data_IF_098662087749
#
_entry.id   IF_098662087749
#
_cell.length_a   1.000
_cell.length_b   1.000
_cell.length_c   1.000
_cell.angle_alpha   90.00
_cell.angle_beta   90.00
_cell.angle_gamma   90.00
#
_symmetry.space_group_name_H-M   'P 1'
#
loop_
_entity.id
_entity.type
_entity.pdbx_description
1 polymer ?
#
# COMPACT_ATOMS: atom_id res chain seq x y z
N UNK A 1 -52.17 32.49 -34.62
CA UNK A 1 -51.56 32.62 -33.75
C UNK A 1 -51.73 30.83 -33.83
N UNK A 2 -50.39 30.62 -33.59
CA UNK A 2 -49.46 29.26 -33.29
C UNK A 2 -48.68 29.45 -31.76
N UNK A 3 -49.13 28.44 -30.84
CA UNK A 3 -48.52 28.46 -29.76
C UNK A 3 -47.58 28.04 -29.91
N UNK A 4 -46.41 28.04 -30.03
CA UNK A 4 -44.89 27.00 -29.58
C UNK A 4 -45.03 26.51 -28.10
N UNK A 5 -45.26 25.52 -27.81
CA UNK A 5 -44.81 25.07 -26.54
C UNK A 5 -42.96 24.56 -26.66
N UNK A 6 -43.01 25.69 -25.62
CA UNK A 6 -41.30 25.34 -24.84
C UNK A 6 -41.36 23.99 -23.64
N UNK A 7 -40.77 22.99 -24.27
CA UNK A 7 -40.75 21.92 -23.08
C UNK A 7 -39.25 22.53 -23.13
N UNK A 8 -39.51 22.22 -21.68
CA UNK A 8 -38.01 22.39 -20.77
C UNK A 8 -38.13 20.61 -20.34
N UNK A 9 -36.64 20.57 -21.45
CA UNK A 9 -35.21 19.60 -20.82
C UNK A 9 -35.09 20.48 -19.76
N UNK A 10 -35.97 19.66 -18.77
CA UNK A 10 -34.49 19.40 -17.06
C UNK A 10 -33.75 18.48 -17.24
N UNK A 11 -32.50 19.36 -17.52
CA UNK A 11 -31.55 18.75 -17.36
C UNK A 11 -31.21 18.01 -16.05
N UNK A 12 -30.94 16.81 -15.79
CA UNK A 12 -30.70 15.96 -14.64
C UNK A 12 -29.33 16.00 -14.41
N UNK A 13 -28.69 17.02 -13.75
CA UNK A 13 -27.43 16.72 -12.96
C UNK A 13 -27.15 15.57 -12.97
N UNK A 14 -26.19 15.06 -13.63
CA UNK A 14 -25.54 13.86 -13.88
C UNK A 14 -24.78 14.16 -12.63
N UNK A 15 -24.82 13.21 -11.93
CA UNK A 15 -23.66 13.44 -10.86
C UNK A 15 -22.34 12.48 -11.79
N UNK A 16 -21.17 12.84 -11.27
CA UNK A 16 -20.01 12.60 -11.77
C UNK A 16 -19.69 11.68 -11.71
N UNK A 17 -19.97 10.52 -12.63
CA UNK A 17 -19.65 8.87 -12.32
C UNK A 17 -18.60 8.70 -11.87
N UNK A 18 -17.95 7.72 -10.99
CA UNK A 18 -16.83 7.33 -10.78
C UNK A 18 -16.70 6.36 -11.51
N UNK A 19 -15.40 5.98 -11.76
CA UNK A 19 -14.85 4.76 -12.86
C UNK A 19 -14.23 4.04 -12.04
N UNK A 20 -14.32 2.59 -11.84
CA UNK A 20 -13.51 1.67 -11.46
C UNK A 20 -13.10 0.18 -12.54
N UNK A 21 -11.83 -0.18 -12.48
CA UNK A 21 -11.22 -1.04 -13.22
C UNK A 21 -11.78 -2.47 -11.86
N UNK A 22 -12.45 -3.52 -12.81
CA UNK A 22 -12.64 -4.86 -12.26
C UNK A 22 -12.10 -6.15 -12.82
N UNK A 23 -11.71 -7.06 -12.44
CA UNK A 23 -11.83 -8.32 -13.27
C UNK A 23 -13.40 -8.73 -13.90
N UNK A 24 -13.28 -9.14 -15.15
CA UNK A 24 -14.20 -9.46 -15.88
C UNK A 24 -15.60 -10.36 -14.98
N UNK A 25 -14.66 -11.27 -14.29
CA UNK A 25 -15.32 -12.72 -13.60
C UNK A 25 -15.95 -12.32 -12.11
N UNK A 26 -15.45 -11.04 -11.70
CA UNK A 26 -16.46 -9.98 -10.79
C UNK A 26 -17.68 -9.23 -11.49
N UNK A 27 -17.65 -9.27 -12.52
CA UNK A 27 -19.22 -8.28 -13.15
C UNK A 27 -20.10 -9.02 -12.79
N UNK A 28 -20.93 -10.37 -12.26
CA UNK A 28 -21.59 -10.60 -11.57
C UNK A 28 -22.28 -10.48 -10.26
N UNK A 29 -21.25 -9.70 -9.48
CA UNK A 29 -21.31 -9.13 -8.27
C UNK A 29 -21.65 -7.85 -8.62
N UNK A 30 -20.42 -7.26 -8.77
CA UNK A 30 -20.98 -5.53 -9.71
C UNK A 30 -22.65 -5.20 -9.69
N UNK A 31 -23.46 -6.04 -10.79
CA UNK A 31 -24.43 -6.16 -10.91
C UNK A 31 -25.70 -6.71 -10.40
N UNK A 32 -25.04 -7.29 -9.32
CA UNK A 32 -25.69 -7.96 -8.23
C UNK A 32 -26.21 -6.61 -7.46
N UNK A 33 -24.93 -5.77 -6.54
CA UNK A 33 -24.94 -4.56 -6.11
C UNK A 33 -25.94 -3.65 -6.75
N UNK A 34 -26.00 -3.38 -8.36
CA UNK A 34 -26.74 -2.38 -8.92
C UNK A 34 -28.07 -2.76 -8.90
N UNK A 35 -28.25 -4.12 -9.09
CA UNK A 35 -29.77 -4.85 -8.88
C UNK A 35 -30.43 -4.11 -7.17
N UNK A 36 -29.29 -4.40 -6.22
CA UNK A 36 -30.07 -3.99 -4.96
C UNK A 36 -30.27 -2.94 -4.06
N UNK A 37 -29.08 -2.03 -4.44
CA UNK A 37 -28.98 -1.15 -4.50
C UNK A 37 -30.00 0.15 -5.41
N UNK A 38 -30.50 -0.79 -6.17
CA UNK A 38 -31.45 0.71 -7.53
C UNK A 38 -30.24 1.18 -8.51
N UNK A 39 -29.34 1.02 -8.47
CA UNK A 39 -28.04 2.06 -8.56
C UNK A 39 -28.21 1.63 -10.07
N UNK A 40 -27.72 2.62 -11.11
CA UNK A 40 -27.27 2.02 -12.37
C UNK A 40 -25.12 2.05 -12.79
N UNK A 41 -25.33 0.78 -12.96
CA UNK A 41 -23.92 0.22 -13.34
C UNK A 41 -23.61 0.24 -14.65
N UNK A 42 -22.30 0.88 -15.48
CA UNK A 42 -22.47 0.53 -16.82
C UNK A 42 -21.15 0.10 -17.45
N UNK A 43 -21.04 -1.06 -17.76
CA UNK A 43 -19.82 -1.03 -18.77
C UNK A 43 -19.37 -0.08 -19.80
N UNK A 44 -18.28 0.16 -19.32
CA UNK A 44 -17.59 1.25 -20.33
C UNK A 44 -17.07 0.68 -21.38
N UNK A 45 -15.83 -0.11 -21.01
CA UNK A 45 -14.56 -1.34 -21.89
C UNK A 45 -14.80 -2.24 -20.89
N UNK A 46 -14.47 -3.37 -22.37
CA UNK A 46 -13.61 -4.64 -21.55
C UNK A 46 -12.58 -5.07 -22.18
N UNK A 47 -11.15 -5.47 -21.64
CA UNK A 47 -10.49 -6.34 -22.57
C UNK A 47 -9.34 -6.55 -21.82
N UNK A 48 -9.37 -7.88 -22.17
CA UNK A 48 -8.05 -8.80 -21.08
C UNK A 48 -8.54 -9.30 -20.43
N UNK A 49 -9.40 -9.38 -19.75
CA UNK A 49 -10.39 -9.85 -18.23
C UNK A 49 -9.88 -8.91 -17.19
N UNK A 50 -10.44 -7.29 -17.65
CA UNK A 50 -10.32 -6.38 -16.71
C UNK A 50 -11.92 -5.61 -17.34
N UNK A 51 -13.05 -5.32 -16.94
CA UNK A 51 -13.56 -4.15 -17.13
C UNK A 51 -13.85 -2.84 -16.73
N UNK A 52 -13.89 -1.70 -17.30
CA UNK A 52 -14.13 -0.31 -16.88
C UNK A 52 -15.89 -0.47 -16.65
N UNK A 53 -16.01 -0.04 -15.71
CA UNK A 53 -17.58 0.46 -14.84
C UNK A 53 -18.03 1.83 -14.47
N UNK A 54 -18.74 2.78 -15.22
CA UNK A 54 -19.22 3.77 -14.29
C UNK A 54 -19.98 3.45 -13.65
N UNK A 55 -19.94 3.83 -12.09
CA UNK A 55 -20.50 3.70 -10.81
C UNK A 55 -20.35 4.89 -10.19
N UNK A 56 -21.55 5.03 -8.88
CA UNK A 56 -22.46 6.17 -8.03
C UNK A 56 -20.89 6.05 -7.53
N UNK A 57 -20.57 7.07 -6.91
CA UNK A 57 -19.72 7.28 -6.28
C UNK A 57 -19.66 6.69 -4.34
N UNK A 58 -21.55 6.96 -4.37
CA UNK A 58 -21.96 6.19 -2.77
C UNK A 58 -22.39 4.76 -3.19
N UNK A 59 -22.35 4.03 -4.21
CA UNK A 59 -22.18 2.55 -3.98
C UNK A 59 -20.34 1.91 -4.34
N UNK A 60 -19.25 2.64 -4.30
CA UNK A 60 -18.02 1.74 -3.86
C UNK A 60 -17.75 1.21 -2.54
N UNK A 61 -18.89 1.57 -1.56
CA UNK A 61 -18.57 0.87 -0.48
C UNK A 61 -19.93 -0.65 -0.22
N UNK A 62 -21.28 -0.50 -0.94
CA UNK A 62 -21.20 -1.58 -1.42
C UNK A 62 -20.85 -2.80 -2.60
N UNK A 63 -20.05 -2.15 -3.40
CA UNK A 63 -19.34 -2.76 -4.23
C UNK A 63 -18.07 -3.51 -3.31
N UNK A 64 -17.21 -2.74 -2.71
CA UNK A 64 -16.44 -3.61 -1.79
C UNK A 64 -17.06 -4.72 -0.71
N UNK A 65 -18.04 -3.69 0.31
CA UNK A 65 -18.63 -5.45 0.78
C UNK A 65 -18.57 -6.69 0.21
N UNK A 66 -19.43 -6.38 -1.06
CA UNK A 66 -19.88 -7.39 -1.69
C UNK A 66 -18.42 -8.37 -2.57
N UNK A 67 -17.19 -7.64 -2.93
CA UNK A 67 -16.46 -8.22 -3.08
C UNK A 67 -15.88 -8.90 -1.86
N UNK A 68 -15.70 -8.34 -0.47
CA UNK A 68 -15.09 -8.96 0.27
C UNK A 68 -16.19 -10.53 0.85
N UNK A 69 -17.42 -10.02 0.60
CA UNK A 69 -17.79 -10.98 1.32
C UNK A 69 -18.66 -12.28 0.38
N UNK A 70 -18.65 -12.03 -0.94
CA UNK A 70 -19.20 -12.64 -2.14
C UNK A 70 -17.27 -13.63 -2.53
N UNK A 71 -16.73 -13.16 -3.22
CA UNK A 71 -15.70 -13.22 -3.60
C UNK A 71 -14.36 -13.21 -3.00
N UNK A 72 -14.52 -12.69 -1.98
CA UNK A 72 -13.19 -13.29 -0.52
C UNK A 72 -12.27 -12.20 -1.48
N UNK A 73 -12.33 -11.12 -2.33
CA UNK A 73 -11.57 -10.13 -2.70
C UNK A 73 -11.04 -9.08 -1.71
N UNK A 74 -9.67 -8.57 -1.44
CA UNK A 74 -8.93 -7.72 -1.13
C UNK A 74 -9.80 -6.22 -2.05
N UNK A 75 -9.91 -5.28 -1.53
CA UNK A 75 -10.69 -4.29 -2.58
C UNK A 75 -11.22 -4.58 -3.76
N UNK A 76 -10.85 -5.65 -4.39
CA UNK A 76 -11.32 -6.44 -5.31
C UNK A 76 -11.80 -5.46 -6.79
N UNK A 77 -11.59 -4.05 -7.12
CA UNK A 77 -11.55 -3.33 -8.00
C UNK A 77 -10.55 -2.00 -7.71
N UNK A 78 -10.58 -1.51 -8.42
CA UNK A 78 -9.63 0.48 -8.41
C UNK A 78 -10.32 1.36 -8.88
N UNK A 79 -10.10 2.24 -8.34
CA UNK A 79 -11.11 3.25 -8.43
C UNK A 79 -10.28 4.47 -9.07
N UNK A 80 -11.00 4.76 -10.25
CA UNK A 80 -10.13 6.05 -11.48
C UNK A 80 -10.58 7.65 -11.35
N UNK A 81 -10.14 8.44 -10.98
CA UNK A 81 -10.54 9.64 -11.31
C UNK A 81 -11.16 9.89 -12.79
N UNK A 82 -11.04 9.27 -13.66
CA UNK A 82 -11.42 9.84 -14.99
C UNK A 82 -11.26 8.77 -15.92
N UNK A 83 -12.31 8.17 -16.74
CA UNK A 83 -12.47 7.74 -17.95
C UNK A 83 -11.28 7.80 -18.51
N UNK A 84 -10.18 8.75 -18.89
CA UNK A 84 -9.64 8.25 -19.59
C UNK A 84 -8.04 7.74 -18.09
N UNK A 85 -8.16 7.88 -17.45
CA UNK A 85 -7.30 7.19 -16.02
C UNK A 85 -7.65 5.96 -16.32
N UNK A 86 -8.77 5.49 -16.44
CA UNK A 86 -9.48 4.18 -15.83
C UNK A 86 -9.20 3.29 -17.65
N UNK A 87 -8.64 4.16 -18.45
CA UNK A 87 -8.72 3.18 -20.04
C UNK A 87 -7.01 3.53 -20.23
N UNK A 88 -6.51 3.96 -19.52
CA UNK A 88 -4.41 4.43 -19.91
C UNK A 88 -4.38 2.97 -19.60
N UNK A 89 -3.40 2.59 -20.37
CA UNK A 89 -2.33 1.85 -20.72
C UNK A 89 -1.76 1.63 -19.25
N UNK A 90 -1.05 0.92 -18.60
CA UNK A 90 0.37 0.74 -17.67
C UNK A 90 1.31 1.59 -18.71
N UNK A 91 2.12 2.26 -17.54
CA UNK A 91 3.12 3.27 -17.65
C UNK A 91 4.01 2.08 -18.22
N UNK A 92 4.79 2.56 -19.45
CA UNK A 92 6.30 1.40 -20.12
C UNK A 92 7.04 1.25 -18.53
N UNK A 93 7.51 0.33 -17.95
CA UNK A 93 8.05 -0.77 -16.79
C UNK A 93 9.47 0.44 -16.87
N UNK A 94 10.02 1.29 -15.80
CA UNK A 94 11.24 1.40 -15.86
C UNK A 94 12.31 0.57 -15.71
N UNK A 95 13.41 0.14 -16.50
CA UNK A 95 14.18 -0.43 -16.40
C UNK A 95 15.34 -0.47 -15.03
N UNK A 96 15.87 -1.02 -13.92
CA UNK A 96 16.83 -1.23 -13.05
C UNK A 96 17.48 -2.50 -13.36
N UNK A 97 18.91 -2.23 -13.39
CA UNK A 97 20.06 -3.56 -12.67
C UNK A 97 19.61 -3.89 -11.59
N UNK A 98 19.52 -5.19 -11.55
CA UNK A 98 19.53 -6.24 -10.29
C UNK A 98 20.67 -6.88 -9.76
N UNK A 99 21.41 -6.29 -8.59
CA UNK A 99 22.77 -7.16 -8.59
C UNK A 99 22.62 -7.35 -6.83
N UNK A 100 23.00 -8.63 -6.60
CA UNK A 100 23.40 -8.63 -4.94
C UNK A 100 24.73 -8.62 -4.98
N UNK A 101 25.19 -7.34 -4.55
CA UNK A 101 26.21 -7.00 -4.20
C UNK A 101 26.63 -6.23 -2.56
N UNK A 102 25.88 -6.41 -2.06
CA UNK A 102 25.54 -5.77 -0.35
C UNK A 102 25.63 -7.22 0.82
N UNK A 103 26.04 -8.13 0.57
CA UNK A 103 26.21 -8.90 1.22
C UNK A 103 26.54 -8.75 2.76
N UNK A 104 27.41 -8.48 2.77
CA UNK A 104 28.20 -8.08 4.37
C UNK A 104 27.12 -7.15 4.74
N UNK A 105 26.85 -5.65 4.28
CA UNK A 105 25.94 -5.37 4.93
C UNK A 105 24.42 -5.70 5.69
N UNK A 106 23.63 -6.75 4.10
CA UNK A 106 22.55 -7.13 4.65
C UNK A 106 22.56 -8.56 5.88
N UNK A 107 23.66 -9.30 6.02
CA UNK A 107 24.34 -9.76 7.50
C UNK A 107 24.24 -9.23 8.61
N UNK A 108 24.75 -8.39 8.40
CA UNK A 108 24.96 -7.52 9.53
C UNK A 108 23.59 -7.07 10.06
N UNK A 109 22.84 -6.62 9.03
CA UNK A 109 21.72 -5.83 9.65
C UNK A 109 20.64 -7.27 10.42
N UNK A 110 20.37 -8.22 9.16
CA UNK A 110 18.95 -9.18 9.60
C UNK A 110 19.64 -9.73 11.03
N UNK A 111 20.48 -9.54 11.60
CA UNK A 111 20.19 -10.10 13.30
C UNK A 111 19.75 -9.01 13.89
N UNK A 112 19.59 -7.89 14.08
CA UNK A 112 18.71 -7.05 14.54
C UNK A 112 17.28 -7.15 14.40
N UNK A 113 16.54 -7.95 13.60
CA UNK A 113 15.30 -8.51 13.76
C UNK A 113 14.68 -9.24 14.55
N UNK A 114 13.70 -8.89 15.24
CA UNK A 114 13.06 -9.04 16.22
C UNK A 114 11.28 -9.64 16.29
N UNK A 115 11.51 -10.72 16.33
CA UNK A 115 9.68 -11.15 16.00
C UNK A 115 8.81 -10.99 17.14
N UNK A 116 9.06 -10.60 18.31
CA UNK A 116 8.52 -9.78 19.36
C UNK A 116 8.10 -8.81 19.18
N UNK A 117 9.05 -7.81 18.17
CA UNK A 117 8.31 -6.49 17.95
C UNK A 117 7.46 -6.60 17.05
N UNK A 118 7.81 -7.43 16.00
CA UNK A 118 6.60 -7.94 15.22
C UNK A 118 5.13 -8.19 16.00
N UNK A 119 4.97 -9.15 16.72
CA UNK A 119 3.78 -9.48 17.41
C UNK A 119 3.42 -8.75 18.25
N UNK A 120 4.05 -7.62 19.16
CA UNK A 120 3.65 -6.64 19.84
C UNK A 120 3.14 -5.33 18.91
N UNK A 121 3.59 -5.38 17.42
CA UNK A 121 3.27 -3.87 16.44
C UNK A 121 1.75 -5.00 15.89
N UNK A 122 1.22 -6.08 16.12
CA UNK A 122 0.10 -6.76 15.28
C UNK A 122 -1.32 -6.72 16.75
N UNK A 123 -0.47 -7.06 17.98
CA UNK A 123 -0.86 -6.77 18.81
C UNK A 123 -1.71 -5.57 19.10
N UNK A 124 -1.26 -4.39 18.70
CA UNK A 124 -1.45 -2.93 18.75
C UNK A 124 -2.36 -2.88 18.13
N UNK A 125 -2.23 -3.00 16.72
CA UNK A 125 -3.15 -2.26 16.36
C UNK A 125 -4.48 -3.58 15.81
N UNK A 126 -4.60 -5.09 16.04
CA UNK A 126 -5.58 -5.55 15.74
C UNK A 126 -6.44 -5.16 17.58
N UNK A 127 -5.50 -4.19 18.39
CA UNK A 127 -6.57 -4.24 19.58
C UNK A 127 -7.76 -2.98 19.40
N UNK A 128 -7.22 -2.25 18.25
CA UNK A 128 -8.09 -0.85 17.81
C UNK A 128 -9.62 -1.96 17.12
N UNK A 129 -10.74 -1.48 17.48
CA UNK A 129 -11.90 -1.65 17.07
C UNK A 129 -11.83 -2.03 15.88
N UNK A 130 -11.89 -1.33 14.93
CA UNK A 130 -11.33 -1.48 13.26
C UNK A 130 -9.71 -0.12 13.25
N UNK A 131 -9.55 -0.57 12.08
CA UNK A 131 -8.68 0.53 11.38
C UNK A 131 -9.61 1.57 10.40
N UNK A 132 -10.44 1.53 10.12
CA UNK A 132 -11.49 1.65 8.85
C UNK A 132 -11.61 2.96 8.43
N UNK A 133 -10.56 3.53 7.02
CA UNK A 133 -9.92 5.13 6.90
C UNK A 133 -11.51 6.03 7.16
N UNK A 134 -12.39 5.75 7.47
CA UNK A 134 -13.57 6.80 7.90
C UNK A 134 -14.12 7.16 9.09
N UNK A 135 -13.19 6.03 9.74
CA UNK A 135 -14.00 6.28 11.14
C UNK A 135 -12.88 7.19 12.16
N UNK A 136 -13.13 7.48 13.32
CA UNK A 136 -12.24 7.73 14.31
C UNK A 136 -10.77 6.88 14.99
N UNK A 137 -10.99 5.45 14.82
CA UNK A 137 -10.32 4.78 14.60
C UNK A 137 -9.13 4.67 13.87
N UNK A 138 -9.46 4.99 12.89
CA UNK A 138 -8.83 5.10 11.27
C UNK A 138 -7.80 5.83 11.72
N UNK A 139 -8.07 7.09 12.19
CA UNK A 139 -7.30 7.93 12.32
C UNK A 139 -6.70 8.13 13.42
N UNK A 140 -6.83 7.50 14.22
CA UNK A 140 -6.00 7.37 15.81
C UNK A 140 -5.01 6.39 15.56
N UNK A 141 -5.19 5.03 14.25
CA UNK A 141 -4.60 4.26 14.05
C UNK A 141 -3.43 5.02 13.25
N UNK A 142 -3.66 6.05 12.60
CA UNK A 142 -2.80 6.99 11.57
C UNK A 142 -1.61 7.69 12.42
N UNK A 143 -2.15 8.29 13.68
CA UNK A 143 -1.23 9.27 14.79
C UNK A 143 -0.57 8.28 15.69
N UNK A 144 -0.93 6.76 15.54
CA UNK A 144 -0.03 6.10 16.41
C UNK A 144 0.99 5.26 15.81
N UNK A 145 0.47 5.32 14.73
CA UNK A 145 1.57 4.58 13.64
C UNK A 145 2.63 5.83 13.21
N UNK A 146 2.57 6.90 13.18
CA UNK A 146 3.14 8.12 12.87
C UNK A 146 4.30 8.31 14.54
N UNK A 147 3.82 8.47 15.57
CA UNK A 147 3.93 7.95 16.62
C UNK A 147 5.29 7.35 17.15
N UNK A 148 4.85 6.04 16.73
CA UNK A 148 5.73 5.27 16.54
C UNK A 148 6.83 5.35 15.92
N UNK A 149 6.97 5.48 13.80
CA UNK A 149 7.77 5.61 13.52
C UNK A 149 8.60 7.03 13.82
N UNK A 150 8.27 7.93 14.21
CA UNK A 150 8.99 9.09 15.23
C UNK A 150 9.92 8.61 15.87
N UNK A 151 9.45 7.96 16.63
CA UNK A 151 9.98 7.43 18.02
C UNK A 151 11.86 6.32 17.50
N UNK A 152 11.36 5.93 16.60
CA UNK A 152 12.39 5.38 15.77
C UNK A 152 13.29 6.27 14.67
N UNK A 153 12.76 7.08 14.73
CA UNK A 153 13.44 8.48 13.64
C UNK A 153 14.38 9.91 14.18
N UNK A 154 15.20 8.59 15.07
CA UNK A 154 16.30 9.73 15.86
C UNK A 154 16.96 10.23 15.12
N UNK A 155 17.93 9.56 14.14
CA UNK A 155 18.79 10.14 13.69
C UNK A 155 18.43 11.49 12.63
N UNK A 156 19.45 12.18 12.34
CA UNK A 156 19.04 13.39 11.49
C UNK A 156 18.66 13.03 9.51
N UNK A 157 17.28 13.82 9.99
CA UNK A 157 17.11 13.70 8.39
C UNK A 157 16.39 12.65 7.80
N UNK A 158 16.07 11.84 9.07
CA UNK A 158 14.78 11.04 8.72
C UNK A 158 13.63 11.68 9.56
N UNK A 159 13.04 11.82 8.86
CA UNK A 159 11.38 12.43 8.75
C UNK A 159 10.33 11.26 8.86
N UNK A 160 9.13 11.48 9.42
CA UNK A 160 7.99 11.16 9.48
C UNK A 160 6.29 11.69 9.38
N UNK A 161 5.97 11.67 8.07
CA UNK A 161 4.74 12.80 8.24
C UNK A 161 3.24 12.16 8.00
N UNK A 162 2.39 12.82 8.13
CA UNK A 162 0.55 12.08 7.89
C UNK A 162 0.61 13.19 6.44
N UNK A 163 -0.18 11.91 5.82
CA UNK A 163 -0.35 12.69 4.39
C UNK A 163 -1.94 12.33 4.24
N UNK A 164 -2.59 13.96 4.16
CA UNK A 164 -3.90 13.66 4.39
C UNK A 164 -4.77 13.82 2.49
N UNK A 165 -5.15 13.14 2.30
CA UNK A 165 -6.11 12.64 1.14
C UNK A 165 -7.45 13.36 1.37
N UNK A 166 -8.21 13.53 2.37
CA UNK A 166 -9.24 13.82 2.24
C UNK A 166 -10.33 13.24 3.46
N UNK A 167 -9.82 12.25 4.23
CA UNK A 167 -10.72 11.35 4.69
C UNK A 167 -9.82 11.17 6.02
N UNK A 168 -10.58 10.79 7.48
CA UNK A 168 -10.44 10.91 9.28
C UNK A 168 -8.89 10.19 9.03
N UNK A 169 -8.81 9.00 8.30
CA UNK A 169 -7.22 8.41 8.10
C UNK A 169 -6.36 9.05 7.43
N UNK A 170 -4.87 9.16 7.81
CA UNK A 170 -4.10 9.68 6.94
C UNK A 170 -3.27 8.40 6.50
N UNK A 171 -2.51 8.42 5.48
CA UNK A 171 -1.34 7.74 4.83
C UNK A 171 -0.25 8.08 5.86
N UNK A 172 0.70 7.22 6.47
CA UNK A 172 2.07 7.33 7.05
C UNK A 172 2.88 7.29 6.13
N UNK A 173 3.59 8.46 6.24
CA UNK A 173 5.23 8.24 5.33
C UNK A 173 6.36 8.62 6.22
N UNK A 174 7.54 7.67 6.00
CA UNK A 174 8.52 7.60 6.96
C UNK A 174 9.80 7.57 5.67
N UNK A 175 10.39 8.86 5.55
CA UNK A 175 11.71 8.98 4.98
C UNK A 175 12.60 8.85 5.50
N UNK A 176 14.34 8.17 4.88
CA UNK A 176 15.11 7.53 4.95
C UNK A 176 15.72 8.32 4.06
N UNK A 177 16.86 9.64 4.17
CA UNK A 177 17.20 10.22 2.81
C UNK A 177 18.60 9.57 2.40
N UNK A 178 18.54 9.02 1.25
CA UNK A 178 19.58 8.78 0.31
C UNK A 178 21.21 9.55 0.65
N UNK A 179 22.38 9.32 0.62
CA UNK A 179 23.25 9.84 0.58
C UNK A 179 24.13 10.35 -0.54
N UNK A 180 23.80 9.57 -1.47
CA UNK A 180 24.48 10.32 -3.39
C UNK A 180 23.55 10.16 -4.24
N UNK A 181 22.60 9.53 -3.99
CA UNK A 181 21.36 8.96 -5.34
C UNK A 181 20.74 9.55 -5.03
N UNK A 182 19.88 10.41 -3.83
CA UNK A 182 18.84 11.01 -2.76
C UNK A 182 17.90 11.18 -3.85
N UNK A 183 18.06 11.11 -5.61
CA UNK A 183 16.60 11.43 -6.47
C UNK A 183 15.95 10.35 -6.75
N UNK A 184 16.65 9.14 -6.14
CA UNK A 184 16.47 7.82 -7.01
C UNK A 184 15.30 7.03 -5.44
N UNK A 185 14.36 7.03 -5.45
CA UNK A 185 13.49 6.61 -4.88
C UNK A 185 13.17 5.11 -4.47
N UNK A 186 13.04 4.41 -3.38
CA UNK A 186 12.44 2.99 -3.62
C UNK A 186 11.59 2.92 -2.21
N UNK A 187 10.36 2.60 -2.72
CA UNK A 187 9.37 2.69 -1.65
C UNK A 187 8.70 0.89 -1.06
N UNK A 188 8.80 1.09 -0.35
CA UNK A 188 8.08 -0.42 0.77
C UNK A 188 7.28 0.43 1.59
N UNK A 189 5.91 -0.46 1.12
CA UNK A 189 4.41 -0.22 0.93
C UNK A 189 3.46 -1.35 1.43
N UNK A 190 2.56 -1.21 3.02
CA UNK A 190 1.37 -1.87 3.05
C UNK A 190 0.24 -0.71 3.50
N UNK A 191 -0.89 -1.26 3.65
CA UNK A 191 -2.35 -0.99 3.94
C UNK A 191 -2.67 -0.59 5.68
N UNK A 192 -2.92 0.03 5.91
CA UNK A 192 -3.40 0.83 7.93
C UNK A 192 -4.24 0.78 7.81
N UNK A 193 -5.26 0.68 7.09
CA UNK A 193 -6.64 0.51 7.07
C UNK A 193 -7.38 -1.58 7.03
N UNK A 194 -8.03 -0.98 7.89
CA UNK A 194 -9.24 -2.58 7.68
C UNK A 194 -10.32 -2.56 8.18
N UNK A 195 -11.21 -3.88 7.01
CA UNK A 195 -12.33 -3.41 7.08
C UNK A 195 -13.03 -4.62 7.72
N UNK A 196 -14.45 -4.93 7.93
CA UNK A 196 -15.11 -6.20 8.22
C UNK A 196 -16.70 -5.99 8.07
N UNK A 197 -17.28 -6.72 7.62
CA UNK A 197 -18.89 -6.43 7.55
C UNK A 197 -19.77 -5.99 8.60
N UNK A 198 -20.08 -4.76 8.09
CA UNK A 198 -21.15 -4.18 9.14
C UNK A 198 -20.36 -2.57 9.20
N UNK A 199 -19.40 -2.47 8.17
CA UNK A 199 -18.55 -1.01 8.37
C UNK A 199 -18.18 -0.31 9.22
N UNK A 200 -18.61 1.30 9.45
CA UNK A 200 -17.84 1.86 10.52
C UNK A 200 -17.84 1.56 12.26
N UNK A 201 -18.91 0.41 12.27
CA UNK A 201 -19.42 -0.18 13.96
C UNK A 201 -19.11 -1.30 13.92
N UNK A 202 -18.37 -2.04 12.21
CA UNK A 202 -17.79 -3.73 12.88
C UNK A 202 -16.55 -3.55 13.70
N UNK A 203 -16.18 -4.65 14.26
CA UNK A 203 -14.86 -5.19 15.10
C UNK A 203 -14.22 -6.21 13.47
N UNK A 204 -13.19 -5.34 13.56
CA UNK A 204 -12.27 -5.41 12.09
C UNK A 204 -10.78 -5.29 12.99
N UNK A 205 -10.28 -6.23 13.67
CA UNK A 205 -8.93 -6.61 13.80
C UNK A 205 -8.24 -6.34 12.97
N UNK A 206 -8.11 -6.80 11.79
CA UNK A 206 -7.36 -6.74 10.89
C UNK A 206 -5.77 -7.30 11.28
N UNK A 207 -5.34 -8.29 12.22
CA UNK A 207 -4.45 -8.57 12.72
C UNK A 207 -3.54 -9.42 11.44
N UNK A 208 -3.86 -10.07 10.31
CA UNK A 208 -3.20 -10.62 9.22
C UNK A 208 -3.46 -9.27 8.24
N UNK A 209 -4.73 -8.99 7.45
CA UNK A 209 -5.06 -7.83 6.97
C UNK A 209 -5.19 -6.17 7.35
N UNK A 210 -4.14 -5.45 7.65
CA UNK A 210 -2.79 -5.37 7.11
C UNK A 210 -1.80 -5.25 7.98
N UNK A 211 -2.45 -5.54 9.94
CA UNK A 211 -1.35 -4.53 10.31
C UNK A 211 -0.02 -5.90 10.41
N UNK A 212 -0.17 -7.38 10.03
CA UNK A 212 0.97 -7.78 9.29
C UNK A 212 1.75 -6.92 8.58
N UNK A 213 1.30 -6.46 7.78
CA UNK A 213 2.51 -6.14 6.79
C UNK A 213 3.10 -4.42 7.68
N UNK A 214 2.01 -3.76 7.99
CA UNK A 214 2.53 -2.98 8.86
C UNK A 214 3.48 -3.25 9.58
N UNK A 215 3.62 -3.97 10.27
CA UNK A 215 4.63 -4.64 11.37
C UNK A 215 5.78 -4.71 10.63
N UNK A 216 6.22 -5.57 9.68
CA UNK A 216 6.84 -5.83 8.94
C UNK A 216 7.74 -4.66 8.47
N UNK A 217 6.95 -3.64 8.01
CA UNK A 217 7.37 -2.40 7.74
C UNK A 217 8.11 -1.89 8.33
N UNK A 218 7.50 -1.69 9.86
CA UNK A 218 8.11 -0.97 11.06
C UNK A 218 9.22 -1.54 11.34
N UNK A 219 9.35 -3.09 11.38
CA UNK A 219 10.59 -3.93 11.79
C UNK A 219 11.68 -3.59 10.79
N UNK A 220 11.55 -3.66 9.67
CA UNK A 220 12.48 -2.97 8.38
C UNK A 220 13.41 -2.24 9.02
N UNK A 221 12.03 -0.80 9.13
CA UNK A 221 12.58 0.17 9.31
C UNK A 221 13.74 0.21 10.85
N UNK A 222 13.08 -0.11 11.43
CA UNK A 222 13.54 -0.21 12.99
C UNK A 222 15.26 -1.14 12.96
N UNK A 223 15.05 -2.52 12.42
CA UNK A 223 16.61 -2.65 11.99
C UNK A 223 17.72 -2.27 11.22
N UNK A 224 16.81 -1.58 9.98
CA UNK A 224 18.00 -0.50 8.72
C UNK A 224 18.37 0.69 10.17
N UNK A 225 17.56 1.19 11.03
CA UNK A 225 17.67 2.42 11.91
C UNK A 225 18.85 1.97 12.83
N UNK A 226 18.24 1.23 13.56
CA UNK A 226 19.38 0.26 14.81
C UNK A 226 21.19 0.05 14.44
N UNK A 227 21.31 -0.53 13.11
CA UNK A 227 22.62 -0.63 12.74
C UNK A 227 22.84 0.70 12.04
N UNK A 228 21.98 1.46 12.04
CA UNK A 228 22.92 2.92 11.16
C UNK A 228 23.01 2.82 9.71
N UNK A 229 22.04 1.98 8.70
CA UNK A 229 22.37 1.98 7.77
C UNK A 229 21.98 3.20 7.07
N UNK A 230 23.22 3.37 6.22
CA UNK A 230 23.12 4.78 5.19
C UNK A 230 22.87 4.46 3.92
N UNK A 231 21.36 4.50 3.41
CA UNK A 231 21.56 4.23 1.67
C UNK A 231 21.85 5.15 0.87
N UNK A 232 22.49 5.10 -0.43
CA UNK A 232 22.50 5.44 -1.01
C UNK A 232 21.63 6.20 -1.83
N UNK A 233 20.56 5.84 -2.06
CA UNK A 233 19.02 6.14 -2.33
C UNK A 233 18.26 6.37 -1.51
N UNK A 234 17.36 7.27 -1.57
CA UNK A 234 16.11 7.55 -0.85
C UNK A 234 15.16 6.51 -0.64
N UNK A 235 14.72 6.37 0.81
CA UNK A 235 14.07 5.02 0.70
C UNK A 235 12.95 5.39 1.41
N UNK A 236 11.47 5.10 1.10
CA UNK A 236 10.25 5.52 1.49
C UNK A 236 9.76 4.42 1.75
N UNK A 237 9.02 4.49 3.25
CA UNK A 237 7.99 3.71 4.13
C UNK A 237 6.67 4.39 4.15
N UNK A 238 5.67 3.61 3.58
CA UNK A 238 4.08 3.89 3.16
C UNK A 238 3.29 2.91 4.07
N UNK A 239 2.60 3.89 4.67
CA UNK A 239 1.18 2.82 5.55
C UNK A 239 0.22 3.79 4.55
N UNK A 240 -0.43 2.95 3.55
CA UNK A 240 -1.64 3.48 2.75
C UNK A 240 -2.84 3.82 3.90
N UNK A 241 -3.65 4.29 3.50
CA UNK A 241 -4.77 4.67 4.12
C UNK A 241 -6.05 3.79 2.52
N UNK A 242 -6.75 3.31 3.02
CA UNK A 242 -8.19 3.67 2.09
C UNK A 242 -7.55 2.56 0.87
N UNK A 243 -7.11 1.22 1.39
CA UNK A 243 -6.72 0.49 0.26
C UNK A 243 -8.15 -0.47 -0.09
N UNK A 244 -8.76 -1.03 1.33
CA UNK A 244 -9.84 -1.86 1.28
C UNK A 244 -11.33 -1.24 0.17
N UNK A 245 -11.08 0.19 -0.05
CA UNK A 245 -12.12 0.48 -1.04
C UNK A 245 -11.27 1.31 -2.67
N UNK A 246 -10.85 0.20 -2.82
CA UNK A 246 -10.55 0.17 -4.36
C UNK A 246 -9.23 1.22 -4.13
N UNK A 247 -8.25 1.08 -3.67
CA UNK A 247 -7.05 1.45 -3.58
C UNK A 247 -6.79 2.47 -3.48
N UNK A 248 -7.31 4.01 -2.41
CA UNK A 248 -7.54 5.41 -2.88
C UNK A 248 -6.38 5.80 -1.99
N UNK A 249 -5.71 5.07 -1.28
CA UNK A 249 -4.48 5.61 -0.87
C UNK A 249 -2.89 5.88 -1.70
N UNK A 250 -2.89 4.39 -2.23
CA UNK A 250 -1.69 4.47 -3.18
C UNK A 250 -1.75 5.01 -4.18
N UNK A 251 -2.97 5.38 -4.72
CA UNK A 251 -2.59 6.16 -5.85
C UNK A 251 -2.79 7.29 -5.45
N UNK A 252 -3.50 8.28 -4.71
CA UNK A 252 -3.09 9.04 -4.07
C UNK A 252 -1.24 9.45 -3.72
N UNK A 253 -0.99 8.66 -3.31
CA UNK A 253 0.72 8.63 -3.60
C UNK A 253 1.20 8.66 -4.36
N UNK A 254 1.16 7.78 -5.23
CA UNK A 254 1.52 7.95 -7.01
C UNK A 254 1.34 8.79 -7.24
N UNK A 255 0.43 9.61 -7.20
CA UNK A 255 -0.24 10.86 -7.82
C UNK A 255 0.89 12.11 -7.57
N UNK A 256 1.17 12.20 -6.12
CA UNK A 256 2.06 13.14 -4.97
C UNK A 256 3.48 12.82 -5.45
N UNK A 257 3.61 11.60 -5.96
CA UNK A 257 5.27 11.22 -6.30
C UNK A 257 5.39 11.52 -7.54
N UNK A 258 4.36 11.50 -8.41
CA UNK A 258 4.11 12.01 -10.30
C UNK A 258 4.20 13.44 -9.63
N UNK A 259 4.10 14.40 -8.85
CA UNK A 259 3.72 16.21 -8.77
C UNK A 259 4.77 16.21 -8.66
N UNK A 260 5.60 15.58 -7.68
CA UNK A 260 6.78 15.87 -7.08
C UNK A 260 8.37 15.42 -7.76
N UNK A 261 8.27 15.10 -9.21
CA UNK A 261 8.70 14.38 -10.03
C UNK A 261 9.73 13.54 -9.65
N UNK A 262 9.23 12.31 -8.34
CA UNK A 262 10.13 11.40 -7.45
C UNK A 262 10.56 10.43 -8.71
N UNK A 263 11.93 10.21 -8.91
CA UNK A 263 12.10 8.99 -9.90
C UNK A 263 12.16 7.85 -9.01
N UNK A 264 10.99 7.22 -8.47
CA UNK A 264 11.13 6.04 -7.78
C UNK A 264 11.39 4.55 -8.99
N UNK A 265 12.59 4.10 -8.62
CA UNK A 265 13.18 3.00 -9.15
C UNK A 265 13.03 1.60 -8.63
N UNK A 266 12.07 1.22 -7.64
CA UNK A 266 11.70 0.44 -7.16
C UNK A 266 10.84 0.44 -5.96
N UNK A 267 9.85 -0.91 -5.59
CA UNK A 267 8.98 -1.02 -4.91
C UNK A 267 8.61 -2.14 -4.42
N UNK A 268 8.39 -2.36 -2.86
CA UNK A 268 7.88 -3.85 -2.45
C UNK A 268 6.55 -3.39 -1.71
N UNK A 269 5.29 -4.38 -2.10
CA UNK A 269 4.43 -4.27 -1.17
C UNK A 269 4.46 -5.46 -0.38
N UNK A 270 3.94 -5.18 1.16
CA UNK A 270 3.88 -5.79 2.12
C UNK A 270 2.25 -5.99 2.29
N UNK A 271 1.72 -6.90 1.84
CA UNK A 271 0.76 -6.47 2.47
C UNK A 271 0.18 -8.72 2.71
N UNK A 272 -0.50 -8.86 3.94
CA UNK A 272 -0.59 -9.71 4.57
C UNK A 272 0.74 -11.13 4.42
N UNK A 273 1.56 -11.34 5.56
CA UNK A 273 2.68 -11.55 5.76
C UNK A 273 2.88 -12.42 7.02
N UNK A 274 1.71 -12.60 7.93
CA UNK A 274 1.52 -13.74 9.09
C UNK A 274 1.14 -15.04 9.04
N UNK A 275 0.50 -15.40 8.33
CA UNK A 275 -0.46 -16.75 8.13
C UNK A 275 0.32 -17.65 6.96
N UNK A 276 0.51 -18.67 7.51
CA UNK A 276 1.17 -19.62 6.95
C UNK A 276 0.55 -20.50 6.22
N UNK A 277 -0.18 -20.49 5.17
CA UNK A 277 -1.83 -21.02 4.80
C UNK A 277 -0.93 -22.28 3.85
N UNK A 278 -0.19 -21.92 3.10
CA UNK A 278 0.29 -22.83 2.12
C UNK A 278 2.11 -23.82 2.49
N UNK A 279 2.29 -25.01 1.32
CA UNK A 279 3.41 -25.36 1.23
C UNK A 279 4.77 -24.77 1.17
N UNK A 280 4.88 -23.46 0.83
CA UNK A 280 6.31 -22.63 0.90
C UNK A 280 5.99 -21.47 1.73
N UNK A 281 7.00 -20.52 1.83
CA UNK A 281 6.80 -20.00 3.16
C UNK A 281 6.47 -18.39 2.50
N UNK A 282 7.27 -18.48 1.12
CA UNK A 282 6.95 -17.01 0.04
C UNK A 282 6.18 -17.15 -0.87
N UNK A 283 4.90 -16.72 -1.61
CA UNK A 283 4.33 -17.07 -3.09
C UNK A 283 5.11 -15.09 -3.17
N UNK A 284 5.72 -15.09 -4.78
CA UNK A 284 5.76 -14.06 -5.37
C UNK A 284 4.21 -13.48 -6.78
N UNK A 285 3.18 -12.61 -6.28
CA UNK A 285 2.12 -12.51 -7.12
C UNK A 285 2.87 -11.69 -8.71
N UNK A 286 2.08 -12.67 -9.68
CA UNK A 286 2.33 -12.06 -10.76
C UNK A 286 1.64 -11.29 -11.32
N UNK A 287 0.45 -10.69 -11.08
CA UNK A 287 -0.38 -9.57 -11.75
C UNK A 287 0.14 -8.52 -11.01
N UNK A 288 0.06 -7.24 -11.73
CA UNK A 288 0.60 -5.98 -11.40
C UNK A 288 1.97 -6.12 -10.73
N UNK A 289 2.87 -6.61 -10.92
CA UNK A 289 4.33 -6.59 -10.95
C UNK A 289 5.20 -6.98 -11.85
N UNK A 290 6.51 -6.82 -11.60
CA UNK A 290 7.37 -6.72 -12.51
C UNK A 290 7.68 -8.16 -12.43
N UNK A 291 8.13 -8.43 -13.44
CA UNK A 291 9.12 -10.04 -13.56
C UNK A 291 10.01 -10.08 -13.50
N UNK A 292 10.82 -9.02 -13.56
CA UNK A 292 12.09 -8.90 -13.56
C UNK A 292 12.41 -8.60 -11.84
N UNK A 293 11.87 -8.23 -11.54
CA UNK A 293 12.43 -8.07 -10.03
C UNK A 293 11.53 -9.03 -9.37
N UNK A 294 10.31 -9.74 -9.39
CA UNK A 294 9.98 -10.66 -9.00
C UNK A 294 11.19 -11.87 -9.30
N UNK A 295 11.97 -12.37 -10.24
CA UNK A 295 12.88 -12.83 -9.80
C UNK A 295 14.03 -12.52 -9.64
N UNK A 296 14.78 -11.11 -9.19
CA UNK A 296 15.46 -10.51 -8.39
C UNK A 296 14.95 -11.32 -6.60
N UNK A 297 14.00 -11.01 -6.41
CA UNK A 297 12.95 -11.14 -4.85
C UNK A 297 13.80 -13.12 -5.13
N UNK A 298 13.39 -13.78 -5.66
CA UNK A 298 13.60 -14.79 -5.72
C UNK A 298 15.15 -15.39 -4.96
N UNK A 299 16.50 -14.81 -6.05
CA UNK A 299 17.25 -14.47 -5.65
C UNK A 299 17.64 -14.01 -4.30
N UNK A 300 17.06 -12.84 -3.73
CA UNK A 300 17.29 -12.93 -2.59
C UNK A 300 16.96 -13.32 -1.20
N UNK A 301 15.42 -14.43 -1.65
CA UNK A 301 15.46 -15.33 -0.94
C UNK A 301 16.15 -16.29 -0.59
N UNK A 302 16.90 -16.64 -1.70
CA UNK A 302 17.81 -17.82 -1.65
C UNK A 302 19.04 -17.87 -1.04
N UNK A 303 19.31 -16.17 -1.10
CA UNK A 303 20.74 -15.69 -1.07
C UNK A 303 20.52 -15.65 1.03
N UNK A 304 19.41 -14.68 1.40
CA UNK A 304 19.46 -14.15 2.50
C UNK A 304 18.21 -15.13 3.66
N UNK A 305 17.47 -15.17 3.00
CA UNK A 305 16.19 -15.66 3.84
C UNK A 305 16.24 -17.17 4.05
N UNK A 306 17.77 -18.04 4.81
CA UNK A 306 17.60 -19.11 4.73
C UNK A 306 16.60 -20.25 5.34
N UNK A 307 16.38 -20.90 4.48
CA UNK A 307 15.54 -22.43 4.96
C UNK A 307 14.63 -21.94 4.33
N UNK A 308 13.95 -20.53 3.69
CA UNK A 308 12.78 -20.07 3.12
C UNK A 308 12.43 -21.00 2.19
N UNK A 309 11.30 -21.45 1.63
CA UNK A 309 10.94 -21.93 -0.07
C UNK A 309 10.19 -20.98 -0.15
N UNK A 310 10.14 -20.72 -1.77
CA UNK A 310 9.32 -19.85 -2.54
C UNK A 310 8.41 -19.97 -4.10
N UNK A 311 7.44 -19.87 -4.33
CA UNK A 311 7.20 -19.47 -5.72
C UNK A 311 6.13 -18.48 -6.27
N UNK A 312 5.62 -18.78 -7.39
CA UNK A 312 4.43 -17.77 -7.61
C UNK A 312 3.38 -18.02 -7.87
N UNK A 313 2.54 -17.38 -7.66
CA UNK A 313 1.36 -17.60 -7.80
C UNK A 313 0.56 -16.04 -8.08
N UNK A 314 -0.95 -15.87 -8.38
CA UNK A 314 -1.34 -15.07 -8.89
C UNK A 314 -3.07 -14.67 -8.28
N UNK A 315 -3.21 -13.30 -8.02
CA UNK A 315 -4.75 -12.73 -7.31
C UNK A 315 -5.64 -12.64 -8.59
N UNK A 316 -5.26 -12.66 -9.78
CA UNK A 316 -6.43 -12.47 -11.14
C UNK A 316 -7.05 -10.99 -11.63
N UNK A 317 -6.33 -10.15 -10.22
CA UNK A 317 -7.13 -8.44 -10.28
C UNK A 317 -6.18 -7.67 -9.37
N UNK A 318 -6.37 -6.47 -9.60
CA UNK A 318 -5.58 -5.31 -9.02
C UNK A 318 -5.89 -6.40 -7.46
N UNK A 319 -4.97 -6.76 -6.68
CA UNK A 319 -5.06 -7.30 -5.12
C UNK A 319 -4.66 -6.30 -4.31
N UNK A 320 -3.86 -5.21 -4.36
CA UNK A 320 -2.97 -4.40 -3.16
C UNK A 320 -2.53 -3.47 -3.91
N UNK A 321 -2.19 -2.74 -3.41
CA UNK A 321 -1.62 -1.13 -3.00
C UNK A 321 -0.64 -1.12 -4.49
N UNK A 322 0.20 -2.53 -4.43
CA UNK A 322 1.25 -2.56 -5.82
C UNK A 322 0.61 -2.07 -7.25
N UNK A 323 -0.77 -2.62 -7.42
CA UNK A 323 -0.96 -2.59 -8.67
C UNK A 323 -1.45 -0.39 -8.64
N UNK A 324 -1.10 0.17 -8.02
CA UNK A 324 -1.36 1.64 -8.28
C UNK A 324 0.23 1.98 -8.95
N UNK A 325 1.05 1.48 -8.50
CA UNK A 325 2.77 1.71 -8.44
C UNK A 325 3.06 1.50 -9.98
N UNK A 326 2.35 -0.05 -9.97
CA UNK A 326 2.53 -0.97 -11.68
C UNK A 326 1.83 0.12 -12.47
N UNK A 327 0.53 0.66 -12.61
CA UNK A 327 0.02 1.27 -13.21
C UNK A 327 0.93 2.71 -13.64
N UNK A 328 1.51 3.05 -12.80
CA UNK A 328 2.63 4.05 -12.88
C UNK A 328 4.35 3.80 -13.41
N UNK A 329 4.25 2.55 -14.01
CA UNK A 329 5.49 2.04 -14.65
C UNK A 329 7.00 2.17 -13.67
N UNK A 330 6.51 1.90 -12.19
CA UNK A 330 6.95 1.62 -11.32
C UNK A 330 7.12 -0.01 -10.96
N UNK A 331 8.46 -0.24 -11.18
CA UNK A 331 8.94 -1.92 -10.44
C UNK A 331 8.65 -2.12 -9.69
N UNK A 332 7.52 -2.61 -9.47
CA UNK A 332 6.88 -3.45 -7.96
C UNK A 332 7.14 -4.78 -8.39
N UNK A 333 7.10 -5.69 -6.31
CA UNK A 333 6.48 -6.90 -6.32
C UNK A 333 5.77 -6.84 -4.92
N UNK A 334 5.03 -8.36 -4.76
CA UNK A 334 4.08 -8.56 -3.64
C UNK A 334 4.61 -9.68 -3.24
N UNK A 335 5.26 -10.08 -2.58
CA UNK A 335 5.60 -11.40 -1.64
C UNK A 335 4.62 -11.32 -0.91
N UNK A 336 3.92 -13.19 -0.30
CA UNK A 336 2.66 -12.61 -0.03
C UNK A 336 2.58 -14.22 0.88
N UNK A 337 1.92 -13.95 2.00
CA UNK A 337 1.99 -15.35 3.10
C UNK A 337 1.78 -17.00 2.51
N UNK A 338 0.74 -16.95 1.69
CA UNK A 338 0.49 -17.90 1.71
C UNK A 338 0.03 -17.89 -0.75
N UNK A 339 -0.36 -19.05 -1.09
CA UNK A 339 -1.47 -19.09 -2.32
C UNK A 339 -2.51 -18.50 -2.12
N UNK A 340 -2.47 -17.30 -3.03
CA UNK A 340 -3.81 -16.96 -2.68
C UNK A 340 -5.15 -17.52 -2.40
N UNK A 341 -5.42 -18.53 -2.97
CA UNK A 341 -6.63 -19.87 -2.55
C UNK A 341 -6.45 -20.67 -1.10
N UNK A 342 -5.56 -20.18 -0.83
CA UNK A 342 -4.89 -20.55 0.51
C UNK A 342 -4.56 -20.00 1.74
N UNK A 343 -4.57 -18.40 1.51
CA UNK A 343 -5.11 -17.76 2.18
C UNK A 343 -5.81 -17.27 3.60
N UNK A 344 -5.15 -16.16 4.60
CA UNK A 344 -6.43 -16.50 5.67
C UNK A 344 -7.90 -16.09 5.08
N UNK A 345 -8.30 -16.95 5.75
CA UNK A 345 -10.20 -16.91 5.33
C UNK A 345 -10.87 -16.36 6.35
N UNK A 346 -10.06 -15.80 7.56
CA UNK A 346 -10.48 -14.85 8.61
C UNK A 346 -10.65 -13.25 8.24
N UNK A 347 -9.53 -13.10 7.05
CA UNK A 347 -9.58 -11.89 6.76
C UNK A 347 -11.18 -11.40 6.28
N UNK A 348 -10.88 -9.67 6.69
CA UNK A 348 -12.38 -9.03 6.71
C UNK A 348 -13.22 -9.08 7.61
N UNK A 349 -13.24 -9.91 8.78
CA UNK A 349 -14.05 -10.35 9.68
C UNK A 349 -13.69 -10.20 10.98
N UNK A 350 -14.52 -10.17 12.43
CA UNK A 350 -13.85 -10.05 13.31
C UNK A 350 -12.93 -11.43 14.19
N UNK A 351 -12.47 -12.19 13.23
CA UNK A 351 -11.66 -13.05 13.58
C UNK A 351 -10.35 -13.25 13.18
N UNK A 352 -10.04 -12.00 12.13
CA UNK A 352 -8.74 -11.77 11.79
C UNK A 352 -7.90 -11.33 13.13
N UNK A 353 -7.79 -12.32 13.60
CA UNK A 353 -7.04 -12.18 15.16
C UNK A 353 -5.37 -13.13 14.65
N UNK A 354 -4.44 -12.75 15.71
CA UNK A 354 -3.01 -13.27 15.40
C UNK A 354 -3.33 -14.84 15.92
N UNK A 355 -4.27 -14.94 16.10
CA UNK A 355 -4.42 -16.24 17.36
C UNK A 355 -4.66 -17.39 15.69
N UNK A 356 -4.95 -16.49 14.19
CA UNK A 356 -4.83 -17.58 13.27
C UNK A 356 -3.16 -17.74 12.73
N UNK A 357 -2.41 -17.02 13.74
CA UNK A 357 -0.96 -17.48 13.19
C UNK A 357 -0.40 -17.89 14.35
N UNK A 358 -0.56 -18.57 15.42
CA UNK A 358 -0.37 -19.03 16.63
C UNK A 358 -0.43 -18.18 17.52
N UNK A 359 -0.72 -16.88 17.76
CA UNK A 359 -0.13 -15.55 18.63
C UNK A 359 1.59 -15.03 18.92
N UNK A 360 1.93 -15.79 17.32
CA UNK A 360 3.52 -15.51 16.85
C UNK A 360 3.50 -15.01 15.84
N UNK A 361 4.75 -14.11 15.07
CA UNK A 361 4.82 -13.50 14.34
C UNK A 361 6.12 -13.74 13.30
N UNK A 362 6.13 -15.31 13.28
CA UNK A 362 7.55 -16.03 13.39
C UNK A 362 7.53 -15.91 11.66
N UNK A 363 6.47 -16.47 11.03
CA UNK A 363 6.25 -15.85 9.54
C UNK A 363 6.27 -14.36 8.86
N UNK A 364 5.80 -13.36 9.42
CA UNK A 364 6.08 -11.89 9.12
C UNK A 364 7.94 -12.00 9.18
N UNK A 365 8.33 -12.46 10.07
CA UNK A 365 9.70 -12.17 10.10
C UNK A 365 10.71 -13.01 9.09
N UNK A 366 10.02 -13.56 8.71
CA UNK A 366 10.45 -14.02 6.90
C UNK A 366 10.15 -13.42 5.48
N UNK A 367 9.20 -12.25 6.17
CA UNK A 367 8.76 -10.99 5.53
C UNK A 367 9.92 -10.13 5.53
N UNK A 368 10.25 -9.46 6.96
CA UNK A 368 11.28 -8.96 7.42
C UNK A 368 12.41 -8.57 7.05
N UNK A 369 12.83 -10.11 6.76
CA UNK A 369 13.94 -10.63 6.32
C UNK A 369 14.59 -10.61 4.59
N UNK A 370 13.53 -10.34 4.16
CA UNK A 370 13.26 -9.71 2.71
C UNK A 370 13.60 -8.78 2.05
N UNK A 371 12.66 -7.93 3.14
CA UNK A 371 12.33 -6.86 3.01
C UNK A 371 14.28 -5.55 3.25
N UNK A 372 14.07 -6.37 4.41
CA UNK A 372 15.86 -5.83 4.78
C UNK A 372 16.71 -6.04 3.61
N UNK A 373 16.86 -7.46 3.15
CA UNK A 373 17.44 -7.47 1.89
C UNK A 373 17.33 -6.66 0.33
N UNK A 374 15.83 -6.79 -0.05
CA UNK A 374 15.90 -5.57 -0.80
C UNK A 374 15.80 -4.26 -0.65
N UNK A 375 15.76 -4.07 0.52
CA UNK A 375 16.24 -2.23 0.66
C UNK A 375 17.55 -2.09 0.42
N UNK A 376 18.61 -3.14 1.17
CA UNK A 376 19.82 -3.05 1.20
C UNK A 376 20.60 -3.12 -0.26
N UNK A 377 19.63 -4.33 -1.19
CA UNK A 377 20.24 -4.61 -1.83
C UNK A 377 20.19 -3.50 -3.55
N UNK A 378 18.80 -2.89 -3.41
CA UNK A 378 18.19 -1.96 -4.20
C UNK A 378 18.49 -0.16 -3.71
N UNK A 379 18.81 -0.05 -2.83
CA UNK A 379 18.68 1.30 -2.08
C UNK A 379 20.35 1.48 -2.28
N UNK A 380 21.48 0.27 -2.21
CA UNK A 380 22.88 0.21 -1.54
C UNK A 380 23.08 1.36 -0.77
N UNK A 381 23.99 1.49 -0.56
CA UNK A 381 24.96 1.68 0.81
C UNK A 381 25.45 0.98 1.65
N UNK A 382 25.59 1.96 2.97
CA UNK A 382 26.91 0.55 4.10
C UNK A 382 26.04 1.53 5.29
N UNK A 383 26.66 0.54 6.44
CA UNK A 383 26.16 0.63 7.93
C UNK A 383 27.42 2.04 8.09
N UNK A 384 26.69 3.31 8.99
CA UNK A 384 27.63 4.06 9.88
C UNK A 384 28.96 3.39 10.31
N UNK A 385 30.18 4.06 10.49
CA UNK A 385 31.02 3.99 11.17
C UNK A 385 30.61 4.30 12.84
N UNK A 386 30.72 3.45 13.46
CA UNK A 386 30.36 4.03 14.67
C UNK A 386 30.81 4.45 15.78
N UNK A 387 30.60 5.56 16.06
CA UNK A 387 30.70 6.88 17.41
C UNK A 387 31.73 7.34 17.07
N UNK A 388 32.80 7.32 16.44
CA UNK A 388 33.94 7.95 16.24
C UNK A 388 33.94 9.11 15.53
N UNK A 389 34.05 10.27 16.08
CA UNK A 389 33.70 11.38 14.84
C UNK A 389 32.56 12.02 14.09
N UNK A 390 31.77 12.66 14.44
CA UNK A 390 30.98 13.46 13.76
C UNK A 390 31.58 14.52 13.50
N UNK A 391 32.15 14.55 12.25
CA UNK A 391 32.26 16.00 11.91
C UNK A 391 31.14 16.21 10.51
N UNK A 392 30.67 17.23 10.80
CA UNK A 392 29.30 17.44 9.96
C UNK A 392 29.73 17.78 9.21
N UNK A 393 28.95 17.07 7.90
CA UNK A 393 28.45 17.68 7.09
C UNK A 393 27.60 18.29 6.70
N UNK A 394 27.35 19.44 6.31
CA UNK A 394 26.37 20.25 6.27
C UNK A 394 24.92 19.43 5.58
N UNK A 395 24.19 19.59 6.08
CA UNK A 395 22.66 19.20 4.48
C UNK A 395 22.87 19.66 3.78
N UNK A 396 22.44 18.42 2.55
CA UNK A 396 22.51 19.40 0.81
C UNK A 396 20.79 19.60 1.11
N UNK A 397 20.99 21.36 0.80
CA UNK A 397 19.31 21.81 1.21
C UNK A 397 18.20 21.31 -0.37
N UNK A 398 19.13 20.62 -1.41
CA UNK A 398 17.83 19.88 -2.15
C UNK A 398 16.94 19.04 -1.77
N UNK A 399 17.39 17.65 -0.21
CA UNK A 399 16.51 16.77 0.08
C UNK A 399 15.12 17.21 0.86
N UNK A 400 15.60 18.61 1.36
CA UNK A 400 14.48 19.47 2.89
C UNK A 400 13.34 19.53 1.57
N UNK A 401 13.32 20.09 0.34
CA UNK A 401 12.23 21.10 -0.60
C UNK A 401 11.76 20.16 -0.95
N UNK A 402 11.94 18.82 -1.19
CA UNK A 402 11.06 17.74 -1.81
C UNK A 402 9.33 17.44 -1.18
N UNK A 403 9.77 17.41 -0.33
CA UNK A 403 8.33 17.05 0.86
C UNK A 403 7.81 18.70 1.07
N UNK A 404 8.26 18.99 1.31
CA UNK A 404 7.66 20.80 1.52
C UNK A 404 7.26 20.81 0.94
N UNK A 405 7.37 21.07 -0.73
CA UNK A 405 6.83 21.01 -2.13
C UNK A 405 5.02 20.11 -1.64
N UNK A 406 5.33 19.10 -1.83
CA UNK A 406 4.01 18.06 -0.88
C UNK A 406 3.45 18.15 -0.13
N UNK A 407 3.79 18.93 0.92
CA UNK A 407 3.08 19.76 2.10
C UNK A 407 2.36 21.33 1.90
N UNK A 408 3.03 21.95 1.11
CA UNK A 408 2.61 23.19 0.24
C UNK A 408 1.19 22.95 -0.70
N UNK A 409 1.64 21.95 -1.49
CA UNK A 409 0.35 21.36 -2.59
C UNK A 409 -0.88 20.94 -1.90
N UNK A 410 -0.69 20.13 -0.84
CA UNK A 410 -1.55 20.05 -0.02
C UNK A 410 -2.48 20.72 0.61
N UNK A 411 -1.80 21.88 1.57
CA UNK A 411 -2.34 22.97 1.84
C UNK A 411 -3.10 23.45 0.87
N UNK A 412 -2.50 24.26 -0.31
CA UNK A 412 -3.64 24.88 -1.07
C UNK A 412 -4.96 23.71 -1.75
N UNK A 413 -4.84 23.17 -1.45
CA UNK A 413 -6.21 22.26 -1.70
C UNK A 413 -7.21 22.42 -0.51
N UNK A 414 -6.52 21.99 0.53
CA UNK A 414 -7.36 22.25 1.69
C UNK A 414 -8.43 23.49 1.86
N UNK A 415 -8.22 24.89 1.44
CA UNK A 415 -8.53 25.87 1.50
C UNK A 415 -9.52 26.01 0.28
N UNK A 416 -9.85 25.10 -0.69
CA UNK A 416 -11.06 25.00 -1.52
C UNK A 416 -12.24 24.31 -1.40
N UNK A 417 -11.70 23.39 -0.42
CA UNK A 417 -12.81 21.78 -0.42
C UNK A 417 -13.78 22.62 0.19
N UNK A 418 -13.22 23.43 1.19
CA UNK A 418 -14.82 24.25 2.68
C UNK A 418 -16.16 24.22 1.85
N UNK A 419 -16.51 24.09 0.62
CA UNK A 419 -17.92 24.78 0.39
C UNK A 419 -18.66 23.61 -0.20
N UNK A 420 -18.43 22.40 0.16
CA UNK A 420 -19.41 21.30 -0.76
C UNK A 420 -19.83 20.42 0.50
N UNK A 421 -20.37 20.81 1.29
CA UNK A 421 -21.10 19.68 2.40
C UNK A 421 -21.56 18.53 1.70
N UNK A 422 -21.51 17.25 2.05
CA UNK A 422 -22.05 16.09 1.66
C UNK A 422 -23.30 15.88 2.35
N UNK A 423 -24.20 15.44 1.88
CA UNK A 423 -25.03 15.06 2.71
C UNK A 423 -25.03 13.55 3.37
#
# INVERSE_FOLDING_TARGET
MRSALFSLLTASSASAGTYVTIGTDALPAAFTVARHEHAAFQIVAAHDGIAVLDVPADQLAPLSDTMHTQFHRCGGFMVHRSLADALAAPVPEQKISYTVDRESVVRAVLPTLDERTLAGTIRELSAMPNRFYKSAAGAEASNWLAERWRSLATRAGVTVQLVDHGYPQNSVVMTIPGTRRANEVIVIGGHLDSIAMGGLSANAPGADDDASGIATLTEIARGLLAADYRPERTVVFVAYEAEEIGLLGSQAIVRDFKRANMNVVGALQLDMTNFKGSDKDIWLMKDFTSAGQNAFLGTLIDTYVGGATWGYDACGYACSDHASLHQAGVPVSMPFESRMAQRNQKIHSAKDTLAQSNNEATHALTFAKLGVAYVIEIAKGELGAGSESMTAVAPNETSSHLWELLALAGIAIGSIAMSRRYP
#
